data_IF_338489054054
#
_entry.id   IF_338489054054
#
_cell.length_a   1.000
_cell.length_b   1.000
_cell.length_c   1.000
_cell.angle_alpha   90.00
_cell.angle_beta   90.00
_cell.angle_gamma   90.00
#
_symmetry.space_group_name_H-M   'P 1'
#
loop_
_entity.id
_entity.type
_entity.pdbx_description
1 polymer ?
#
# COMPACT_ATOMS: atom_id res chain seq x y z
N UNK A 1 -0.02 12.21 1.50
CA UNK A 1 1.04 11.38 2.06
C UNK A 1 1.25 10.38 0.46
N UNK A 2 0.92 10.85 -0.70
CA UNK A 2 0.96 10.01 -1.80
C UNK A 2 2.32 9.99 -2.73
N UNK A 3 2.95 10.98 -2.79
CA UNK A 3 4.26 10.63 -3.52
C UNK A 3 5.31 10.13 -2.53
N UNK A 4 5.91 10.75 -1.45
CA UNK A 4 6.84 9.92 -0.72
C UNK A 4 6.52 8.40 -0.55
N UNK A 5 5.84 7.92 -0.25
CA UNK A 5 5.09 6.77 -0.04
C UNK A 5 4.98 6.20 -1.49
N UNK A 6 5.02 6.74 -2.35
CA UNK A 6 5.10 6.17 -3.57
C UNK A 6 6.53 5.74 -4.11
N UNK A 7 7.71 6.67 -4.15
CA UNK A 7 9.06 6.50 -3.83
C UNK A 7 9.50 5.75 -2.98
N UNK A 8 8.89 6.14 -1.92
CA UNK A 8 9.58 4.64 -0.79
C UNK A 8 9.16 3.53 -1.47
N UNK A 9 8.00 2.93 -2.42
CA UNK A 9 7.95 1.63 -2.93
C UNK A 9 8.78 1.68 -4.12
N UNK A 10 9.50 2.12 -4.85
CA UNK A 10 10.32 1.81 -5.78
C UNK A 10 12.12 1.65 -5.00
N UNK A 11 12.32 2.53 -4.73
CA UNK A 11 13.51 2.63 -3.75
C UNK A 11 13.82 1.81 -2.98
N UNK A 12 12.82 0.99 -2.31
CA UNK A 12 13.09 0.42 -0.85
C UNK A 12 13.11 -1.29 -1.44
N UNK A 13 12.45 -1.68 -2.43
CA UNK A 13 12.83 -2.83 -3.04
C UNK A 13 13.97 -2.67 -4.33
N UNK A 14 14.60 -2.04 -4.64
CA UNK A 14 15.65 -1.82 -5.70
C UNK A 14 16.84 -1.65 -4.78
N UNK A 15 17.19 -1.30 -4.00
CA UNK A 15 17.99 -1.03 -2.32
C UNK A 15 18.03 -1.84 -2.27
N UNK A 16 16.69 -3.29 -1.79
CA UNK A 16 16.89 -4.09 -0.54
C UNK A 16 17.27 -5.43 -1.82
N UNK A 17 16.66 -5.32 -2.73
CA UNK A 17 17.71 -6.61 -3.87
C UNK A 17 19.02 -6.25 -4.24
N UNK A 18 19.46 -5.15 -4.51
CA UNK A 18 20.88 -4.90 -4.56
C UNK A 18 21.99 -5.12 -3.57
N UNK A 19 21.42 -4.83 -1.88
CA UNK A 19 22.05 -4.92 -0.99
C UNK A 19 21.77 -6.52 -0.76
N UNK A 20 21.09 -7.17 -1.06
CA UNK A 20 20.52 -8.50 -0.40
C UNK A 20 21.20 -9.28 -1.16
N UNK A 21 22.02 -9.14 -2.39
CA UNK A 21 22.82 -10.01 -3.42
C UNK A 21 24.50 -10.20 -2.50
N UNK A 22 24.45 -9.05 -1.72
CA UNK A 22 26.08 -8.90 -0.87
C UNK A 22 25.93 -10.00 0.07
N UNK A 23 24.59 -9.79 1.22
CA UNK A 23 24.67 -10.46 2.12
C UNK A 23 22.91 -10.39 2.68
N UNK A 24 22.25 -11.34 3.46
CA UNK A 24 21.14 -11.17 4.16
C UNK A 24 20.87 -9.80 4.83
N UNK A 25 22.26 -9.66 5.75
CA UNK A 25 22.34 -8.48 6.73
C UNK A 25 22.10 -7.00 6.36
N UNK A 26 22.46 -7.24 5.04
CA UNK A 26 23.24 -5.68 4.27
C UNK A 26 22.20 -5.01 4.45
N UNK A 27 21.14 -5.17 3.63
CA UNK A 27 19.66 -4.40 3.76
C UNK A 27 19.39 -3.48 5.08
N UNK A 28 19.37 -4.45 6.04
CA UNK A 28 18.99 -4.08 7.55
C UNK A 28 20.15 -3.28 8.28
N UNK A 29 21.30 -3.57 7.75
CA UNK A 29 22.07 -2.75 8.66
C UNK A 29 22.10 -1.28 7.47
N UNK A 30 21.98 -1.28 6.53
CA UNK A 30 21.28 -0.05 5.67
C UNK A 30 20.73 0.73 6.29
N UNK A 31 19.46 0.14 6.54
CA UNK A 31 18.27 0.84 7.23
C UNK A 31 18.42 0.85 8.46
N UNK A 32 18.66 0.37 8.88
CA UNK A 32 19.63 0.61 10.63
C UNK A 32 20.33 2.30 10.68
N UNK A 33 21.06 2.55 9.31
CA UNK A 33 21.85 3.51 9.17
C UNK A 33 21.01 4.97 9.04
N UNK A 34 20.26 4.48 7.86
CA UNK A 34 19.68 5.93 7.21
C UNK A 34 18.53 6.04 8.61
N UNK A 35 18.08 5.37 9.29
CA UNK A 35 17.16 6.01 10.22
C UNK A 35 17.61 6.29 11.59
N UNK A 36 18.96 5.86 12.06
CA UNK A 36 19.59 6.60 12.79
C UNK A 36 20.05 8.55 12.74
N UNK A 37 20.09 8.07 11.10
CA UNK A 37 20.64 9.86 10.69
C UNK A 37 19.24 10.40 10.41
N UNK A 38 18.05 9.63 10.25
CA UNK A 38 17.48 10.50 10.05
C UNK A 38 16.64 10.96 11.41
N UNK A 39 16.87 10.46 12.47
CA UNK A 39 16.48 10.56 14.09
C UNK A 39 17.78 11.49 14.74
N UNK A 40 18.72 11.37 14.31
CA UNK A 40 19.54 12.36 14.80
C UNK A 40 19.33 13.85 13.68
N UNK A 41 19.10 14.22 12.47
CA UNK A 41 18.48 14.73 11.84
C UNK A 41 17.63 15.40 12.26
N UNK A 42 16.34 15.01 12.66
CA UNK A 42 14.84 14.92 13.06
C UNK A 42 15.30 15.72 14.80
N UNK A 43 16.41 15.50 15.54
CA UNK A 43 16.81 16.20 16.82
C UNK A 43 16.84 17.35 16.51
N UNK A 44 18.39 17.82 15.58
CA UNK A 44 18.73 18.68 15.20
C UNK A 44 17.90 19.82 14.29
N UNK A 45 16.90 19.44 13.44
CA UNK A 45 16.47 20.35 12.85
C UNK A 45 14.65 20.78 13.45
N UNK A 46 14.30 19.72 14.05
CA UNK A 46 13.05 20.02 14.68
C UNK A 46 13.45 20.48 15.80
N UNK A 47 13.64 21.96 16.16
CA UNK A 47 12.78 22.83 17.48
C UNK A 47 11.09 22.64 17.99
N UNK A 48 11.21 21.99 19.01
CA UNK A 48 10.08 21.84 19.73
C UNK A 48 8.66 22.86 19.34
N UNK A 49 8.29 22.19 18.45
CA UNK A 49 6.82 23.40 17.87
C UNK A 49 5.65 23.58 18.73
N UNK A 50 6.03 24.24 19.40
CA UNK A 50 5.45 24.58 20.99
C UNK A 50 3.82 23.95 21.26
N UNK A 51 3.25 22.81 22.11
CA UNK A 51 2.66 22.59 23.03
C UNK A 51 1.75 23.56 23.70
N UNK A 52 1.33 24.67 23.11
CA UNK A 52 0.26 26.13 23.54
C UNK A 52 -0.89 26.34 22.61
N UNK A 53 -1.04 25.75 21.45
CA UNK A 53 -2.37 25.79 20.98
C UNK A 53 -3.35 24.74 20.78
N UNK A 54 -3.01 23.54 21.11
CA UNK A 54 -3.60 22.78 20.62
C UNK A 54 -4.30 21.80 22.28
N UNK A 55 -3.87 22.05 23.32
CA UNK A 55 -4.74 22.19 24.16
C UNK A 55 -6.04 22.77 24.71
N UNK A 56 -6.27 23.98 24.19
CA UNK A 56 -7.48 24.48 24.55
C UNK A 56 -8.40 24.28 23.55
N UNK A 57 -8.36 23.62 22.64
CA UNK A 57 -9.36 23.17 21.10
C UNK A 57 -9.86 21.69 22.05
N UNK A 58 -8.46 21.40 22.50
CA UNK A 58 -9.79 19.66 22.99
C UNK A 58 -10.19 19.49 24.53
N UNK A 59 -10.29 20.32 24.83
CA UNK A 59 -11.26 20.57 26.06
C UNK A 59 -12.36 21.64 26.12
N UNK A 60 -12.23 22.46 25.07
CA UNK A 60 -13.87 22.46 24.50
C UNK A 60 -14.63 22.03 23.85
N UNK A 61 -14.06 20.73 22.94
CA UNK A 61 -14.81 19.50 22.20
C UNK A 61 -15.33 18.36 23.30
N UNK A 62 -14.67 18.19 24.33
CA UNK A 62 -15.10 17.43 25.21
C UNK A 62 -16.20 17.62 25.98
N UNK A 63 -16.78 18.85 26.15
CA UNK A 63 -17.80 19.50 27.21
C UNK A 63 -19.07 19.71 26.42
N UNK A 64 -19.15 19.05 25.21
CA UNK A 64 -20.46 19.28 24.48
C UNK A 64 -20.86 18.07 23.57
N UNK A 65 -20.84 17.13 23.91
CA UNK A 65 -21.29 15.15 23.52
C UNK A 65 -22.00 14.68 24.35
N UNK A 66 -23.52 15.21 24.91
CA UNK A 66 -24.10 14.14 25.72
C UNK A 66 -24.65 13.30 25.05
N UNK A 67 -25.01 12.29 25.81
CA UNK A 67 -24.70 10.20 25.51
C UNK A 67 -26.29 10.37 24.95
N UNK A 68 -26.29 10.14 23.32
CA UNK A 68 -26.75 9.82 22.60
C UNK A 68 -26.65 8.37 22.12
N UNK A 69 -27.82 7.54 21.84
CA UNK A 69 -27.97 5.82 22.11
C UNK A 69 -28.22 5.90 20.71
N UNK A 70 -26.60 5.92 19.49
CA UNK A 70 -27.16 5.26 18.58
C UNK A 70 -25.87 4.65 18.26
N UNK A 71 -24.92 4.26 19.64
CA UNK A 71 -23.84 3.70 19.65
C UNK A 71 -24.05 2.23 18.83
N UNK A 72 -25.07 1.70 18.94
CA UNK A 72 -25.15 0.19 18.51
C UNK A 72 -25.21 -0.32 17.27
N UNK A 73 -25.77 0.67 16.18
CA UNK A 73 -26.31 0.68 15.04
C UNK A 73 -25.12 0.97 13.80
N UNK A 74 -24.52 2.27 14.76
CA UNK A 74 -22.91 2.43 13.90
C UNK A 74 -22.03 1.32 13.99
N UNK A 75 -21.97 1.00 15.30
CA UNK A 75 -20.50 -0.17 15.57
C UNK A 75 -21.21 -1.58 14.42
N UNK A 76 -22.26 -1.88 14.86
CA UNK A 76 -22.14 -3.06 13.72
C UNK A 76 -21.75 -2.70 12.16
N UNK A 77 -22.43 -1.72 11.70
CA UNK A 77 -22.16 -1.33 10.36
C UNK A 77 -20.51 -0.67 10.22
N UNK A 78 -20.16 -0.33 11.10
CA UNK A 78 -18.38 0.29 10.88
C UNK A 78 -18.06 -1.15 11.02
N UNK A 79 -18.02 -2.21 12.26
CA UNK A 79 -17.13 -3.22 12.19
C UNK A 79 -17.63 -3.97 10.62
N UNK A 80 -18.54 -4.44 10.21
CA UNK A 80 -18.89 -5.06 8.89
C UNK A 80 -17.77 -4.05 7.68
N UNK A 81 -17.84 -2.73 7.24
CA UNK A 81 -17.18 -2.18 6.92
C UNK A 81 -15.77 -2.20 7.14
N UNK A 82 -14.47 -1.97 8.32
CA UNK A 82 -13.61 -2.84 9.12
C UNK A 82 -13.29 -3.57 8.40
N UNK A 83 -13.85 -5.03 8.76
CA UNK A 83 -13.64 -6.49 8.56
C UNK A 83 -13.49 -6.58 6.65
N UNK A 84 -14.53 -5.65 6.18
CA UNK A 84 -14.09 -6.06 4.77
C UNK A 84 -13.13 -5.37 4.12
N UNK A 85 -12.83 -4.29 4.77
CA UNK A 85 -11.38 -3.26 4.61
C UNK A 85 -10.33 -3.94 4.86
N UNK A 86 -10.17 -4.61 6.41
CA UNK A 86 -8.94 -5.47 6.53
C UNK A 86 -8.93 -6.99 5.30
N UNK A 87 -10.12 -7.30 5.23
CA UNK A 87 -10.02 -8.93 4.24
C UNK A 87 -9.28 -8.28 3.25
N UNK A 88 -9.94 -6.92 2.15
CA UNK A 88 -9.09 -6.62 0.97
C UNK A 88 -7.94 -6.08 0.69
N UNK A 89 -7.42 -5.45 2.14
CA UNK A 89 -5.86 -5.84 2.40
C UNK A 89 -5.25 -6.64 2.85
N UNK A 90 -5.40 -7.56 3.28
CA UNK A 90 -4.59 -8.73 3.65
C UNK A 90 -4.69 -9.67 2.55
N UNK A 91 -5.74 -9.87 1.25
CA UNK A 91 -5.47 -10.27 -0.03
C UNK A 91 -4.93 -9.68 -0.89
N UNK A 92 -4.45 -8.29 -1.20
CA UNK A 92 -3.60 -7.22 -1.44
C UNK A 92 -2.15 -7.49 -0.90
N UNK A 93 -1.97 -8.58 0.02
CA UNK A 93 -0.07 -8.48 0.82
C UNK A 93 0.25 -9.66 -0.07
N UNK A 94 -0.77 -10.53 -0.05
CA UNK A 94 -0.15 -11.96 -0.63
C UNK A 94 0.83 -11.98 -2.03
N UNK A 95 0.50 -11.15 -2.87
CA UNK A 95 1.29 -10.76 -3.98
C UNK A 95 3.09 -10.90 -3.54
N UNK A 96 3.13 -9.87 -2.77
CA UNK A 96 4.31 -9.34 -2.25
C UNK A 96 4.81 -9.68 -1.57
N UNK A 97 4.15 -11.01 -0.72
CA UNK A 97 4.90 -11.82 0.27
C UNK A 97 4.87 -13.21 -0.82
N UNK A 98 4.36 -13.38 -1.83
CA UNK A 98 4.78 -14.89 -2.63
C UNK A 98 6.00 -14.74 -4.05
N UNK A 99 5.67 -13.89 -4.35
CA UNK A 99 6.37 -12.98 -5.46
C UNK A 99 8.14 -13.23 -5.34
N UNK A 100 8.40 -12.97 -4.45
CA UNK A 100 9.94 -13.25 -4.26
C UNK A 100 10.51 -15.05 -4.33
N UNK A 101 9.61 -15.48 -3.51
CA UNK A 101 9.55 -16.84 -3.10
C UNK A 101 9.03 -17.92 -4.69
N UNK A 102 8.23 -17.33 -5.58
CA UNK A 102 7.80 -17.63 -6.39
C UNK A 102 8.64 -18.01 -7.75
N UNK A 103 9.32 -16.38 -7.78
CA UNK A 103 10.90 -16.05 -8.92
C UNK A 103 12.06 -16.88 -8.68
N UNK A 104 12.06 -16.65 -7.51
CA UNK A 104 13.44 -17.31 -7.05
C UNK A 104 13.25 -19.04 -7.74
N UNK A 105 12.09 -19.78 -7.06
CA UNK A 105 11.88 -21.36 -6.98
C UNK A 105 12.06 -21.72 -9.19
N UNK A 106 10.71 -21.02 -9.60
CA UNK A 106 10.39 -21.01 -10.85
C UNK A 106 11.03 -20.73 -11.83
N UNK A 107 12.01 -19.69 -11.87
CA UNK A 107 12.84 -18.68 -12.69
C UNK A 107 14.59 -18.62 -11.91
N UNK A 108 14.71 -19.38 -11.15
CA UNK A 108 15.83 -19.02 -10.87
C UNK A 108 16.58 -17.72 -10.77
N UNK A 109 15.65 -16.81 -10.23
CA UNK A 109 16.64 -15.71 -10.43
C UNK A 109 17.08 -14.86 -9.04
N UNK A 110 17.85 -13.97 -9.41
CA UNK A 110 18.66 -13.55 -8.32
C UNK A 110 18.03 -12.33 -7.51
N UNK A 111 18.45 -12.01 -6.52
CA UNK A 111 18.21 -10.69 -5.16
C UNK A 111 17.73 -9.84 -5.99
N UNK A 112 18.90 -8.95 -6.90
CA UNK A 112 18.61 -7.76 -7.37
C UNK A 112 17.55 -7.87 -8.69
N UNK A 113 17.47 -9.04 -9.28
CA UNK A 113 16.62 -9.31 -10.68
C UNK A 113 14.80 -9.15 -9.73
N UNK A 114 14.97 -9.88 -9.07
CA UNK A 114 13.40 -9.90 -8.25
C UNK A 114 13.52 -8.07 -7.36
N UNK A 115 14.03 -7.52 -6.69
CA UNK A 115 13.85 -6.16 -6.68
C UNK A 115 13.95 -5.42 -7.52
N UNK A 116 14.62 -5.42 -8.66
CA UNK A 116 14.48 -4.54 -10.16
C UNK A 116 12.79 -4.61 -10.62
N UNK A 117 11.98 -5.71 -10.33
CA UNK A 117 10.80 -6.36 -10.65
C UNK A 117 9.83 -5.67 -9.69
N UNK A 118 9.88 -5.38 -8.53
CA UNK A 118 9.46 -5.24 -7.53
C UNK A 118 9.34 -3.55 -7.41
N UNK A 119 10.77 -2.96 -8.11
CA UNK A 119 10.51 -1.50 -7.91
C UNK A 119 9.75 -1.05 -9.22
N UNK A 120 10.17 -1.79 -10.35
CA UNK A 120 9.52 -1.41 -11.72
C UNK A 120 7.53 -1.64 -11.23
N UNK A 121 7.07 -2.41 -10.48
CA UNK A 121 5.75 -2.98 -9.95
C UNK A 121 5.05 -1.57 -9.28
N UNK A 122 6.01 -0.80 -8.47
CA UNK A 122 6.20 0.38 -7.41
C UNK A 122 5.75 1.55 -8.69
N UNK A 123 6.41 1.37 -9.62
CA UNK A 123 6.28 2.30 -10.66
C UNK A 123 5.00 2.51 -11.24
N UNK A 124 4.54 1.17 -11.79
CA UNK A 124 3.25 1.04 -12.38
C UNK A 124 2.17 1.37 -10.87
N UNK A 125 2.29 0.83 -10.41
CA UNK A 125 1.48 1.11 -9.08
C UNK A 125 1.16 2.76 -8.85
N UNK A 126 2.17 3.29 -9.11
CA UNK A 126 2.01 5.01 -8.68
C UNK A 126 1.50 5.73 -9.74
N UNK A 127 1.49 5.38 -10.85
CA UNK A 127 1.08 5.44 -12.55
C UNK A 127 -0.49 5.33 -12.48
N UNK A 128 -0.62 3.85 -12.19
CA UNK A 128 -2.11 3.70 -12.01
C UNK A 128 -3.25 4.28 -11.16
N UNK A 129 -2.54 4.40 -9.79
CA UNK A 129 -2.99 5.11 -8.46
C UNK A 129 -3.02 6.85 -8.73
N UNK A 130 -2.22 7.33 -9.05
CA UNK A 130 -2.00 8.75 -9.85
C UNK A 130 -2.90 9.30 -10.76
N UNK A 131 -3.01 8.51 -11.87
CA UNK A 131 -3.78 8.64 -13.28
C UNK A 131 -4.90 7.97 -13.25
N UNK A 132 -5.27 6.65 -12.84
CA UNK A 132 -6.18 5.84 -13.50
C UNK A 132 -7.23 5.14 -12.35
N UNK A 133 -7.03 5.52 -10.99
CA UNK A 133 -8.15 5.50 -10.06
C UNK A 133 -9.06 6.74 -10.03
N UNK A 134 -8.66 7.66 -10.39
CA UNK A 134 -9.67 9.25 -10.16
C UNK A 134 -10.40 8.90 -11.64
N UNK A 135 -9.82 8.52 -13.01
CA UNK A 135 -10.33 8.78 -13.98
C UNK A 135 -11.53 7.59 -14.32
N UNK A 136 -11.55 5.93 -13.25
CA UNK A 136 -11.88 5.32 -13.56
C UNK A 136 -13.33 4.92 -12.30
N UNK A 137 -13.02 6.04 -11.15
CA UNK A 137 -14.03 6.24 -9.98
C UNK A 137 -15.06 7.46 -10.98
N UNK A 138 -14.67 8.29 -11.35
CA UNK A 138 -15.51 9.22 -12.34
C UNK A 138 -16.09 8.89 -13.14
N UNK A 139 -16.01 7.78 -13.95
CA UNK A 139 -16.64 7.43 -14.82
C UNK A 139 -17.63 5.62 -15.01
N UNK A 140 -16.99 4.89 -13.34
CA UNK A 140 -17.98 3.97 -13.87
C UNK A 140 -18.55 3.50 -12.07
N UNK A 141 -18.12 4.80 -11.06
CA UNK A 141 -18.43 4.96 -10.05
C UNK A 141 -17.76 3.73 -9.35
N UNK A 142 -17.37 4.76 -7.94
CA UNK A 142 -16.75 3.65 -6.59
C UNK A 142 -16.58 2.73 -6.66
N UNK A 143 -17.72 1.57 -6.45
CA UNK A 143 -18.70 0.38 -6.14
C UNK A 143 -17.68 -0.63 -7.40
N UNK A 144 -18.55 -0.06 -8.77
CA UNK A 144 -17.90 -0.72 -9.65
C UNK A 144 -16.08 -1.04 -9.88
N UNK A 145 -15.67 0.09 -9.57
CA UNK A 145 -14.29 0.42 -9.79
C UNK A 145 -13.74 -0.96 -9.01
N UNK A 146 -14.05 -1.17 -7.63
CA UNK A 146 -13.43 -1.97 -6.80
C UNK A 146 -14.00 -3.83 -7.41
N UNK A 147 -15.04 -3.73 -7.92
CA UNK A 147 -15.04 -5.03 -8.21
C UNK A 147 -14.39 -5.53 -9.46
N UNK A 148 -14.45 -4.67 -10.49
CA UNK A 148 -13.18 -4.47 -11.44
C UNK A 148 -11.59 -4.37 -10.98
N UNK A 149 -11.21 -3.94 -10.23
CA UNK A 149 -10.01 -4.59 -9.52
C UNK A 149 -9.72 -5.29 -9.18
N UNK A 150 -10.71 -6.09 -8.51
CA UNK A 150 -10.25 -6.79 -7.81
C UNK A 150 -10.43 -8.53 -8.53
N UNK A 151 -11.32 -8.26 -9.89
CA UNK A 151 -11.88 -9.37 -10.60
C UNK A 151 -10.33 -9.48 -11.70
N UNK A 152 -9.59 -8.36 -11.68
CA UNK A 152 -8.32 -7.58 -12.45
C UNK A 152 -7.58 -8.61 -11.82
N UNK A 153 -7.55 -8.47 -10.29
CA UNK A 153 -6.27 -9.17 -9.58
C UNK A 153 -6.39 -10.53 -9.30
N UNK A 154 -7.71 -10.92 -9.11
CA UNK A 154 -7.89 -12.29 -9.58
C UNK A 154 -7.62 -12.99 -10.82
N UNK A 155 -7.92 -12.45 -11.77
CA UNK A 155 -6.96 -12.95 -12.52
C UNK A 155 -5.76 -13.13 -13.52
N UNK A 156 -4.72 -11.78 -12.51
CA UNK A 156 -3.39 -11.65 -12.47
C UNK A 156 -2.88 -12.98 -11.62
N UNK A 157 -3.91 -13.49 -10.46
CA UNK A 157 -3.03 -14.85 -9.93
C UNK A 157 -3.23 -15.87 -10.82
N UNK A 158 -4.72 -16.19 -11.27
CA UNK A 158 -4.73 -17.60 -12.29
C UNK A 158 -3.85 -17.34 -13.56
N UNK A 159 -3.20 -16.03 -13.96
CA UNK A 159 -2.22 -15.90 -14.86
C UNK A 159 -0.89 -16.82 -14.57
N UNK A 160 -0.62 -16.35 -13.10
CA UNK A 160 0.52 -17.06 -12.58
C UNK A 160 0.36 -18.20 -12.18
N UNK A 161 -0.87 -19.32 -12.01
CA UNK A 161 -0.44 -20.12 -11.68
C UNK A 161 -0.30 -20.98 -13.38
N UNK A 162 -0.75 -20.63 -14.70
CA UNK A 162 0.14 -21.21 -16.12
C UNK A 162 1.48 -20.35 -16.81
N UNK A 163 1.99 -20.07 -15.47
CA UNK A 163 2.83 -19.26 -16.30
C UNK A 163 4.26 -20.05 -16.45
N UNK A 164 4.64 -20.30 -17.49
CA UNK A 164 5.93 -21.08 -18.04
C UNK A 164 7.24 -20.17 -18.88
N UNK A 165 6.67 -18.98 -19.10
CA UNK A 165 7.99 -17.67 -19.69
C UNK A 165 7.52 -16.94 -19.14
N UNK A 166 9.25 -16.13 -18.67
CA UNK A 166 8.98 -14.58 -18.36
C UNK A 166 8.25 -13.48 -19.04
N UNK A 167 7.99 -13.52 -20.05
CA UNK A 167 6.94 -12.52 -21.15
C UNK A 167 5.73 -12.59 -20.53
N UNK A 168 4.93 -13.59 -19.67
CA UNK A 168 3.74 -13.51 -19.05
C UNK A 168 4.02 -12.40 -17.68
N UNK A 169 4.90 -12.45 -16.94
CA UNK A 169 5.22 -11.60 -15.97
C UNK A 169 4.80 -10.42 -16.13
N UNK A 170 4.88 -9.57 -17.21
CA UNK A 170 4.97 -7.66 -17.70
C UNK A 170 3.55 -8.25 -17.80
N UNK A 171 2.45 -8.55 -18.01
CA UNK A 171 1.03 -9.09 -18.31
C UNK A 171 0.66 -8.86 -16.61
N UNK A 172 1.31 -9.82 -15.63
CA UNK A 172 0.81 -10.17 -14.67
C UNK A 172 0.94 -9.03 -13.67
N UNK A 173 2.28 -8.06 -13.11
CA UNK A 173 2.36 -7.04 -12.81
C UNK A 173 1.52 -5.86 -13.25
N UNK A 174 1.63 -6.02 -14.28
CA UNK A 174 -0.12 -4.60 -14.81
C UNK A 174 -0.94 -5.23 -14.37
N UNK A 175 -1.73 -5.98 -14.16
CA UNK A 175 -2.70 -6.92 -13.62
C UNK A 175 -3.03 -6.54 -12.03
N UNK A 176 -1.74 -6.80 -11.29
CA UNK A 176 -1.81 -6.73 -9.84
C UNK A 176 -1.22 -4.90 -9.55
N UNK A 177 -0.87 -4.28 -10.22
CA UNK A 177 -0.59 -3.14 -10.29
C UNK A 177 -2.41 -2.28 -10.21
N UNK A 178 -2.91 -3.13 -11.46
CA UNK A 178 -4.53 -2.35 -11.55
C UNK A 178 -5.26 -2.79 -10.40
N UNK A 179 -5.23 -3.62 -10.15
CA UNK A 179 -5.68 -4.19 -8.17
C UNK A 179 -5.50 -2.92 -6.77
N UNK A 180 -4.52 -2.53 -7.32
CA UNK A 180 -4.62 -1.05 -5.85
C UNK A 180 -5.13 0.09 -6.36
N UNK A 181 -5.64 -0.09 -7.50
CA UNK A 181 -7.31 1.08 -7.29
C UNK A 181 -8.06 0.93 -6.60
N UNK A 182 -8.14 -0.22 -6.29
CA UNK A 182 -9.37 -0.98 -5.41
C UNK A 182 -9.63 -0.30 -3.46
N UNK A 183 -8.22 -0.46 -3.42
CA UNK A 183 -8.42 0.52 -2.28
C UNK A 183 -8.22 1.64 -1.82
N UNK A 184 -7.74 2.24 -3.10
CA UNK A 184 -8.13 4.53 -3.05
C UNK A 184 -9.90 4.22 -3.03
N UNK A 185 -10.16 3.90 -4.02
CA UNK A 185 -11.58 4.05 -4.14
C UNK A 185 -12.41 3.29 -2.65
N UNK A 186 -12.21 2.67 -2.50
CA UNK A 186 -12.30 1.92 -0.64
C UNK A 186 -12.52 3.51 -0.07
N UNK A 187 -11.35 3.81 0.39
CA UNK A 187 -11.20 4.84 1.11
C UNK A 187 -11.79 6.20 1.50
N UNK A 188 -11.80 6.24 -0.35
CA UNK A 188 -13.26 7.31 -0.81
C UNK A 188 -14.51 7.13 -0.30
N UNK A 189 -14.75 6.07 -0.50
CA UNK A 189 -16.35 5.41 -0.04
C UNK A 189 -15.99 5.50 1.01
N UNK A 190 -15.26 4.97 2.17
CA UNK A 190 -15.55 5.23 3.98
C UNK A 190 -14.93 6.32 4.18
N UNK A 191 -14.69 7.62 3.54
CA UNK A 191 -14.69 9.04 4.24
C UNK A 191 -16.11 9.92 3.33
N UNK A 192 -16.70 9.09 2.40
CA UNK A 192 -17.71 10.14 2.17
C UNK A 192 -19.35 9.29 3.49
N UNK A 193 -19.20 7.93 4.44
CA UNK A 193 -19.97 7.44 4.84
C UNK A 193 -19.85 8.12 6.39
N UNK A 194 -18.63 8.06 6.95
CA UNK A 194 -17.82 8.81 8.00
C UNK A 194 -18.57 9.94 7.79
#
# INVERSE_FOLDING_TARGET
>A
MGGAFGVGLIIGPMLGGLLGEISAHTPFIFAAISHSLLFIFSLLCFQETQTTKISTEISALNQDTAPHSATGFIKKSLCFWLIAYFIIQLIGQIPATIWVLFTQVRFAWHTTEVGLSLAFLGVLHIFFQAVLAGKLAQKWGERNTIIISMSIDAFGCLLLAWISHVWVMLPALICFSCGGNGTTCFTRIFIKIC
#
